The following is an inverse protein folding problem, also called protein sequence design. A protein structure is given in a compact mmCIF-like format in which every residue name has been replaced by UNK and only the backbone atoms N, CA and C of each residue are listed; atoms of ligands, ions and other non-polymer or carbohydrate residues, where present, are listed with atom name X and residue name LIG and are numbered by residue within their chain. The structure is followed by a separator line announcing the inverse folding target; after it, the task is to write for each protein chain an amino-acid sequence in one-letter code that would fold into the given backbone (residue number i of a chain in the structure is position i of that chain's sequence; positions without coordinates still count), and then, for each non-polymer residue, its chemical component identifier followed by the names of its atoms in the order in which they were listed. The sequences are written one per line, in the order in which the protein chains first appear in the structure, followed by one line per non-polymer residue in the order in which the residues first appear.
data_IF_307378003620
#
_entry.id   IF_307378003620
#
_cell.length_a   1.000
_cell.length_b   1.000
_cell.length_c   1.000
_cell.angle_alpha   90.00
_cell.angle_beta   90.00
_cell.angle_gamma   90.00
#
_symmetry.space_group_name_H-M   'P 1'
#
loop_
_entity.id
_entity.type
_entity.pdbx_description
1 polymer ?
#
# COMPACT_ATOMS: atom_id res chain seq x y z
N UNK A 1 -10.95 -24.98 -20.24
CA UNK A 1 -11.46 -25.21 -19.13
C UNK A 1 -11.65 -24.13 -18.71
N UNK A 2 -12.45 -23.30 -18.57
CA UNK A 2 -12.88 -22.36 -18.21
C UNK A 2 -14.24 -22.28 -16.71
N UNK A 3 -13.90 -21.81 -16.11
CA UNK A 3 -14.79 -20.87 -15.00
C UNK A 3 -16.07 -22.04 -14.09
N UNK A 4 -15.06 -22.37 -13.35
CA UNK A 4 -16.00 -23.49 -12.18
C UNK A 4 -15.52 -22.73 -11.07
N UNK A 5 -14.91 -21.54 -10.73
CA UNK A 5 -14.99 -20.81 -9.42
C UNK A 5 -15.92 -20.07 -9.61
N UNK A 6 -17.18 -19.70 -9.73
CA UNK A 6 -18.25 -19.18 -9.67
C UNK A 6 -19.56 -19.70 -8.90
N UNK A 7 -18.95 -20.52 -7.85
CA UNK A 7 -20.12 -20.56 -6.94
C UNK A 7 -19.24 -21.52 -5.63
N UNK A 8 -19.81 -20.82 -4.73
CA UNK A 8 -19.74 -21.03 -2.98
C UNK A 8 -18.33 -20.15 -3.26
N UNK A 9 -18.17 -19.34 -1.60
CA UNK A 9 -17.13 -18.86 -0.71
C UNK A 9 -16.04 -19.37 -0.28
N UNK A 10 -15.41 -19.59 -1.05
CA UNK A 10 -13.76 -20.20 -0.85
C UNK A 10 -13.30 -19.15 -0.86
N UNK A 11 -12.77 -18.18 0.06
CA UNK A 11 -11.85 -17.31 0.43
C UNK A 11 -10.17 -18.10 -0.21
N UNK A 12 -10.15 -17.94 -1.11
CA UNK A 12 -8.65 -18.40 -2.05
C UNK A 12 -8.11 -17.01 -1.38
N UNK A 13 -6.93 -17.67 -0.35
CA UNK A 13 -5.68 -16.68 0.24
C UNK A 13 -5.16 -16.14 -1.30
N UNK A 14 -5.07 -15.35 -1.73
CA UNK A 14 -4.06 -14.80 -3.02
C UNK A 14 -3.15 -14.79 -2.57
N UNK A 15 -1.89 -15.23 -3.15
CA UNK A 15 -0.58 -14.81 -2.20
C UNK A 15 0.50 -14.76 -3.90
N UNK A 16 1.51 -13.89 -3.89
CA UNK A 16 2.90 -13.86 -4.17
C UNK A 16 3.78 -13.94 -3.10
N UNK A 17 4.67 -14.79 -3.75
CA UNK A 17 5.68 -15.13 -2.64
C UNK A 17 7.35 -15.66 -3.10
N UNK A 18 8.49 -15.41 -2.71
CA UNK A 18 9.33 -15.49 -2.96
C UNK A 18 9.73 -14.89 -4.43
N UNK A 19 9.63 -14.13 -4.83
CA UNK A 19 9.78 -13.30 -5.81
C UNK A 19 11.09 -12.21 -5.86
N UNK A 20 11.28 -11.71 -6.78
CA UNK A 20 11.80 -10.55 -7.40
C UNK A 20 11.45 -9.56 -8.21
N UNK A 21 11.01 -8.86 -8.14
CA UNK A 21 10.62 -7.30 -8.83
C UNK A 21 11.53 -5.75 -9.58
N UNK A 22 11.21 -6.16 -10.75
CA UNK A 22 11.88 -4.94 -11.29
C UNK A 22 10.90 -3.89 -12.00
N UNK A 23 10.55 -2.50 -11.73
CA UNK A 23 9.87 -1.92 -12.40
C UNK A 23 10.21 -0.65 -13.36
N UNK A 24 10.45 -0.95 -14.64
CA UNK A 24 10.89 0.14 -15.42
C UNK A 24 10.35 1.40 -15.71
N UNK A 25 8.51 1.11 -15.23
CA UNK A 25 7.23 1.79 -15.65
C UNK A 25 6.48 1.52 -14.38
N UNK A 26 5.86 2.62 -13.42
CA UNK A 26 4.85 2.25 -12.90
C UNK A 26 5.08 1.43 -11.50
N UNK A 27 4.43 1.20 -11.02
CA UNK A 27 3.98 0.24 -9.48
C UNK A 27 4.94 -1.17 -9.87
N UNK A 28 5.92 -2.17 -9.26
CA UNK A 28 6.31 -3.38 -8.19
C UNK A 28 5.26 -4.10 -8.36
N UNK A 29 4.26 -3.79 -6.90
CA UNK A 29 3.07 -4.13 -6.57
C UNK A 29 1.81 -2.90 -6.43
N UNK A 30 1.00 -3.53 -7.49
CA UNK A 30 -0.28 -2.39 -7.36
C UNK A 30 -1.14 -3.54 -7.30
N UNK A 31 -2.75 -3.07 -6.38
CA UNK A 31 -3.84 -3.69 -5.80
C UNK A 31 -5.08 -2.44 -6.16
N UNK A 32 -6.22 -2.79 -6.97
CA UNK A 32 -7.11 -1.99 -7.14
C UNK A 32 -7.09 -1.26 -8.71
N UNK A 33 -7.63 -0.13 -8.51
CA UNK A 33 -8.04 0.76 -9.15
C UNK A 33 -9.40 0.67 -10.40
N UNK A 34 -9.35 0.20 -11.05
CA UNK A 34 -10.72 -0.51 -12.06
C UNK A 34 -11.77 -1.43 -11.23
N UNK A 35 -12.52 -1.64 -11.42
CA UNK A 35 -13.78 -2.25 -11.07
C UNK A 35 -15.08 -2.41 -11.95
N UNK A 36 -16.06 -2.89 -11.55
CA UNK A 36 -17.16 -2.25 -11.88
C UNK A 36 -17.96 -2.03 -11.09
N UNK A 37 -18.67 -0.89 -11.54
CA UNK A 37 -19.20 0.14 -10.31
C UNK A 37 -20.74 -0.62 -9.95
N UNK A 38 -21.44 -1.03 -11.21
CA UNK A 38 -22.66 -1.96 -11.18
C UNK A 38 -22.47 -3.51 -10.36
N UNK A 39 -21.84 -4.17 -10.07
CA UNK A 39 -21.33 -4.97 -9.25
C UNK A 39 -20.04 -4.79 -8.50
N UNK A 40 -20.25 -4.03 -7.88
CA UNK A 40 -18.74 -3.60 -7.04
C UNK A 40 -17.94 -4.93 -6.04
N UNK A 41 -16.58 -5.00 -6.34
CA UNK A 41 -16.19 -6.00 -5.98
C UNK A 41 -15.32 -5.74 -4.53
N UNK A 42 -14.78 -6.60 -3.91
CA UNK A 42 -14.01 -7.19 -2.44
C UNK A 42 -12.76 -7.31 -2.95
N UNK A 43 -11.69 -6.68 -2.67
CA UNK A 43 -10.59 -7.28 -3.13
C UNK A 43 -9.43 -7.85 -1.86
N UNK A 44 -9.67 -8.79 -1.22
CA UNK A 44 -9.46 -9.13 0.24
C UNK A 44 -8.99 -10.45 0.53
N UNK A 45 -8.47 -10.89 1.76
CA UNK A 45 -7.08 -11.63 2.15
C UNK A 45 -5.86 -12.07 1.12
N UNK A 46 -5.10 -10.68 0.36
CA UNK A 46 -4.08 -10.89 0.07
C UNK A 46 -2.58 -10.90 0.21
N UNK A 47 -1.90 -11.98 0.03
CA UNK A 47 -0.89 -11.93 0.86
C UNK A 47 0.41 -11.71 -0.40
N UNK A 48 1.74 -10.79 0.15
CA UNK A 48 2.71 -10.50 -0.49
C UNK A 48 3.59 -10.77 0.58
N UNK A 49 4.74 -12.34 0.23
CA UNK A 49 5.70 -12.28 1.44
C UNK A 49 7.17 -13.13 0.67
N UNK A 50 8.03 -12.14 1.16
CA UNK A 50 9.70 -12.49 0.85
C UNK A 50 9.56 -12.28 -0.67
N UNK A 51 9.40 -11.10 -0.74
CA UNK A 51 9.31 -10.23 -2.18
C UNK A 51 10.79 -9.09 -1.98
N UNK A 52 11.76 -9.00 -2.88
CA UNK A 52 12.87 -8.34 -3.36
C UNK A 52 12.03 -7.43 -4.16
N UNK A 53 12.28 -6.04 -4.42
CA UNK A 53 11.99 -5.10 -5.37
C UNK A 53 13.81 -4.62 -5.73
N UNK A 54 14.08 -4.37 -6.78
CA UNK A 54 15.25 -4.31 -6.68
C UNK A 54 15.18 -2.77 -7.83
N UNK A 55 14.33 -2.18 -8.44
CA UNK A 55 14.22 -1.08 -8.98
C UNK A 55 12.39 -0.16 -8.91
N UNK A 56 12.17 0.91 -8.95
CA UNK A 56 11.30 1.36 -9.65
C UNK A 56 11.69 3.03 -9.89
N UNK A 57 10.42 3.10 -10.76
CA UNK A 57 10.86 4.31 -12.12
C UNK A 57 9.50 4.88 -12.40
N UNK A 58 9.43 6.17 -11.49
CA UNK A 58 7.62 6.59 -11.92
C UNK A 58 7.89 7.80 -11.65
N UNK A 59 7.41 9.24 -12.33
CA UNK A 59 7.03 10.51 -12.09
C UNK A 59 5.91 11.35 -12.13
N UNK A 60 4.98 9.94 -12.41
CA UNK A 60 3.27 10.36 -12.18
C UNK A 60 3.06 10.04 -10.75
N UNK A 61 2.51 10.76 -9.72
CA UNK A 61 2.38 10.32 -8.41
C UNK A 61 1.06 9.55 -8.62
N UNK A 62 0.36 9.53 -9.41
CA UNK A 62 -1.01 8.46 -9.57
C UNK A 62 0.03 6.69 -9.98
N UNK A 63 0.75 6.81 -10.62
CA UNK A 63 1.84 5.74 -10.63
C UNK A 63 2.43 5.79 -9.94
N UNK A 64 3.04 6.07 -8.97
CA UNK A 64 3.80 5.62 -7.83
C UNK A 64 3.50 4.67 -6.74
N UNK A 65 4.86 3.88 -5.76
CA UNK A 65 4.46 3.09 -4.94
C UNK A 65 5.07 1.97 -5.42
N UNK A 66 6.47 1.26 -4.38
CA UNK A 66 6.51 0.26 -4.28
C UNK A 66 5.20 -0.81 -3.83
N UNK A 67 4.94 -0.50 -2.97
CA UNK A 67 3.30 -1.21 -2.36
C UNK A 67 2.38 -0.28 -2.30
N UNK A 68 1.70 -0.52 -3.56
CA UNK A 68 0.69 0.48 -3.85
C UNK A 68 -0.88 -0.42 -4.14
N UNK A 69 -1.74 0.08 -3.20
CA UNK A 69 -3.37 0.27 -3.27
C UNK A 69 -4.17 1.72 -3.69
N UNK A 70 -4.61 1.19 -4.85
CA UNK A 70 -5.49 2.61 -4.90
C UNK A 70 -6.66 2.13 -5.35
N UNK A 71 -7.76 2.43 -4.24
CA UNK A 71 -9.56 1.97 -4.66
C UNK A 71 -10.14 2.66 -5.78
N UNK A 72 -10.74 2.55 -6.38
CA UNK A 72 -11.60 2.91 -7.21
C UNK A 72 -12.50 2.23 -7.92
N UNK A 73 -13.42 2.43 -8.66
CA UNK A 73 -14.96 1.66 -9.35
C UNK A 73 -15.58 1.29 -8.06
N UNK A 74 -15.77 1.74 -6.96
CA UNK A 74 -16.52 1.54 -5.57
C UNK A 74 -15.91 -0.30 -5.15
N UNK A 75 -15.08 -0.12 -5.45
CA UNK A 75 -13.84 -1.82 -5.08
C UNK A 75 -13.58 -0.74 -3.59
N UNK A 76 -13.83 -2.21 -2.76
CA UNK A 76 -13.43 -2.32 -1.36
C UNK A 76 -12.16 -3.06 -1.29
N UNK A 77 -10.85 -2.71 -0.70
CA UNK A 77 -9.30 -3.29 -0.53
C UNK A 77 -9.38 -3.42 1.08
N UNK A 78 -9.30 -4.92 1.03
CA UNK A 78 -9.44 -4.94 2.96
C UNK A 78 -8.19 -6.29 2.90
N UNK A 79 -7.84 -6.01 4.37
CA UNK A 79 -6.77 -7.41 4.49
C UNK A 79 -5.58 -8.15 3.89
N UNK A 80 -5.12 -7.08 3.52
CA UNK A 80 -3.78 -6.85 2.90
C UNK A 80 -2.40 -7.37 3.56
N UNK A 81 -1.82 -8.23 3.29
CA UNK A 81 -0.68 -8.50 4.43
C UNK A 81 0.34 -8.17 3.33
N UNK A 82 1.31 -7.51 3.52
CA UNK A 82 3.27 -7.19 3.06
C UNK A 82 3.79 -7.69 4.43
N UNK A 83 4.61 -8.97 4.04
CA UNK A 83 5.35 -9.41 5.17
C UNK A 83 7.02 -9.37 4.05
N UNK A 84 7.92 -9.22 4.81
CA UNK A 84 9.42 -9.65 4.58
C UNK A 84 9.70 -9.30 3.12
N UNK A 85 9.33 -8.10 2.49
CA UNK A 85 9.71 -7.02 1.43
C UNK A 85 10.70 -6.31 1.82
N UNK A 86 12.16 -6.32 1.02
CA UNK A 86 13.50 -5.92 0.69
C UNK A 86 13.10 -4.96 -0.62
N UNK A 87 13.40 -3.47 -0.66
CA UNK A 87 13.30 -3.26 -1.19
C UNK A 87 14.85 -2.00 -1.50
N UNK A 88 15.19 -1.89 -2.37
CA UNK A 88 16.24 -1.19 -2.56
C UNK A 88 16.37 -0.22 -2.89
N UNK A 89 17.46 1.22 -3.77
CA UNK A 89 17.32 2.32 -3.67
C UNK A 89 17.04 2.51 -5.04
N UNK A 90 16.04 2.37 -5.07
CA UNK A 90 15.28 2.87 -6.71
C UNK A 90 15.46 4.29 -7.43
N UNK A 91 15.33 4.59 -8.62
CA UNK A 91 15.45 5.87 -9.24
C UNK A 91 14.75 6.43 -8.82
N UNK A 92 13.04 6.47 -8.62
CA UNK A 92 12.25 7.28 -8.73
C UNK A 92 10.51 7.11 -8.24
N UNK A 93 10.48 7.52 -7.33
CA UNK A 93 9.59 7.18 -7.04
C UNK A 93 8.69 7.15 -5.20
N UNK A 94 7.70 6.61 -4.74
CA UNK A 94 7.43 6.33 -3.24
C UNK A 94 7.46 4.21 -2.66
N UNK A 95 7.57 4.69 -1.57
CA UNK A 95 7.59 3.22 -1.08
C UNK A 95 6.28 2.57 -0.95
N UNK A 96 5.27 3.68 -0.37
CA UNK A 96 3.73 2.95 -0.24
C UNK A 96 2.72 4.31 -0.88
N UNK A 97 1.83 3.93 -1.50
CA UNK A 97 0.79 4.74 -1.86
C UNK A 97 -0.35 3.23 -2.02
N UNK A 98 -0.96 4.43 -0.29
CA UNK A 98 -2.57 3.82 -0.48
C UNK A 98 -3.54 5.36 -0.49
N UNK A 99 -4.52 5.41 -1.72
CA UNK A 99 -4.98 5.78 -1.64
C UNK A 99 -6.88 5.96 -2.35
N UNK A 100 -7.50 6.26 -1.46
CA UNK A 100 -8.95 6.11 -2.53
C UNK A 100 -8.68 6.98 -3.76
N UNK A 101 -9.12 6.50 -4.91
CA UNK A 101 -8.56 7.11 -6.24
C UNK A 101 -10.41 7.23 -7.14
N UNK A 102 -10.31 8.59 -7.63
CA UNK A 102 -11.22 8.80 -8.20
C UNK A 102 -10.50 9.59 -9.80
N UNK A 103 -10.79 9.43 -10.73
CA UNK A 103 -10.17 10.29 -11.96
C UNK A 103 -10.89 9.65 -13.22
N UNK A 104 -12.02 10.33 -13.26
CA UNK A 104 -13.34 10.74 -14.49
C UNK A 104 -12.85 10.28 -15.89
N UNK A 105 -11.55 10.00 -16.50
CA UNK A 105 -11.04 9.37 -17.79
C UNK A 105 -10.71 7.84 -17.22
N UNK A 106 -10.40 7.11 -16.12
CA UNK A 106 -10.19 5.84 -16.13
C UNK A 106 -11.76 5.42 -14.85
N UNK A 107 -12.30 6.01 -14.04
CA UNK A 107 -12.99 5.68 -13.16
C UNK A 107 -14.70 6.19 -13.27
N UNK A 108 -15.31 5.56 -12.83
CA UNK A 108 -16.85 5.80 -12.43
C UNK A 108 -16.88 6.09 -11.56
N UNK A 109 -16.71 5.60 -10.95
CA UNK A 109 -16.50 6.45 -8.88
C UNK A 109 -15.52 6.03 -7.94
N UNK A 110 -15.34 6.89 -6.96
CA UNK A 110 -14.22 6.53 -5.83
C UNK A 110 -14.32 5.46 -5.70
N UNK A 111 -13.57 4.47 -4.85
CA UNK A 111 -13.33 3.44 -4.49
C UNK A 111 -14.25 3.52 -2.63
N UNK A 112 -14.46 2.96 -2.48
CA UNK A 112 -15.81 2.29 -1.08
C UNK A 112 -14.75 2.57 0.17
N UNK A 113 -13.66 2.10 0.01
CA UNK A 113 -12.27 2.02 1.42
C UNK A 113 -11.45 1.31 1.12
N UNK A 114 -10.16 1.25 2.05
CA UNK A 114 -9.13 0.29 1.99
C UNK A 114 -8.77 -0.13 3.65
N UNK A 115 -8.75 -1.17 3.89
CA UNK A 115 -9.33 -1.42 5.39
C UNK A 115 -8.05 -2.63 6.26
N UNK A 116 -7.71 -2.53 7.02
CA UNK A 116 -6.57 -3.51 7.65
C UNK A 116 -5.65 -4.03 6.60
N UNK A 117 -4.91 -2.89 6.61
CA UNK A 117 -3.25 -3.25 5.80
C UNK A 117 -2.49 -3.47 6.76
N UNK A 118 -1.34 -4.51 6.69
CA UNK A 118 -0.60 -4.70 7.37
C UNK A 118 1.28 -4.77 6.57
N UNK A 119 1.67 -3.88 6.94
CA UNK A 119 3.01 -4.01 6.60
C UNK A 119 4.16 -4.52 7.77
N UNK A 120 4.33 -5.65 7.46
CA UNK A 120 5.18 -6.36 8.45
C UNK A 120 7.00 -6.59 8.10
N UNK A 121 7.78 -6.04 8.58
CA UNK A 121 9.31 -6.70 8.53
C UNK A 121 9.72 -6.07 6.99
N UNK A 122 9.05 -4.52 6.68
CA UNK A 122 9.69 -4.00 5.46
C UNK A 122 10.90 -3.47 5.57
N UNK A 123 11.47 -3.22 4.72
CA UNK A 123 13.53 -2.66 4.69
C UNK A 123 13.21 -2.09 3.43
N UNK A 124 13.70 -0.80 3.05
CA UNK A 124 14.01 0.14 2.54
C UNK A 124 16.07 1.13 2.30
N UNK A 125 16.32 0.78 1.60
CA UNK A 125 18.06 1.24 1.67
C UNK A 125 18.03 1.84 0.52
N UNK A 126 17.97 3.03 0.70
CA UNK A 126 18.17 4.04 -0.39
C UNK A 126 17.85 5.47 -0.18
N UNK A 127 18.33 6.36 -1.16
CA UNK A 127 17.85 7.68 -0.62
C UNK A 127 16.69 8.71 -1.68
N UNK A 128 16.63 7.65 -2.39
CA UNK A 128 15.75 8.43 -3.91
C UNK A 128 13.62 8.48 -3.29
N UNK A 129 13.92 7.33 -2.33
CA UNK A 129 12.19 7.87 -2.14
C UNK A 129 11.63 8.83 -1.83
N UNK A 130 10.45 9.07 -2.59
CA UNK A 130 9.65 10.72 -2.71
C UNK A 130 8.71 9.94 -1.62
N UNK A 131 8.08 11.19 -0.79
CA UNK A 131 7.03 11.02 0.09
C UNK A 131 5.81 10.08 -0.14
N UNK A 132 5.72 9.07 0.94
CA UNK A 132 4.55 7.72 0.58
C UNK A 132 3.59 8.74 0.69
N UNK A 133 2.18 8.32 0.32
CA UNK A 133 1.04 9.03 0.98
C UNK A 133 0.00 7.71 1.25
N UNK A 134 -0.87 8.33 2.28
CA UNK A 134 -2.07 7.35 2.92
C UNK A 134 -2.85 8.34 3.15
N UNK A 135 -4.23 8.36 1.59
CA UNK A 135 -5.11 9.34 1.89
C UNK A 135 -6.36 8.74 1.75
N UNK A 136 -7.84 9.07 2.18
CA UNK A 136 -9.01 8.61 1.97
C UNK A 136 -9.50 9.80 1.17
N UNK A 137 -10.83 9.27 0.85
CA UNK A 137 -11.59 10.33 -0.33
C UNK A 137 -12.46 11.62 0.22
N UNK A 138 -13.24 10.98 1.39
CA UNK A 138 -14.57 11.93 1.71
C UNK A 138 -14.70 11.17 3.00
N UNK A 139 -15.77 11.73 4.32
CA UNK A 139 -16.13 11.15 5.44
C UNK A 139 -16.38 9.88 5.18
N UNK A 140 -17.27 9.14 4.39
CA UNK A 140 -17.75 7.44 4.64
C UNK A 140 -16.50 6.74 3.71
N UNK A 141 -15.69 7.39 2.74
CA UNK A 141 -14.45 6.35 2.20
C UNK A 141 -13.41 6.62 2.63
N UNK A 142 -13.11 5.78 3.39
CA UNK A 142 -11.70 6.11 4.37
C UNK A 142 -10.69 4.71 4.09
N UNK A 143 -9.28 5.51 4.64
CA UNK A 143 -8.42 4.45 4.52
C UNK A 143 -8.62 4.38 6.27
N UNK A 144 -8.24 3.05 6.89
CA UNK A 144 -8.55 2.32 8.29
C UNK A 144 -7.57 1.99 8.44
N UNK A 145 -7.19 1.62 9.67
CA UNK A 145 -6.45 0.44 10.29
C UNK A 145 -5.20 0.09 9.46
N UNK A 146 -4.19 0.94 9.56
CA UNK A 146 -3.11 0.39 8.79
C UNK A 146 -2.13 0.28 9.72
N UNK A 147 -1.09 -0.29 9.57
CA UNK A 147 0.01 -0.49 10.49
C UNK A 147 1.10 -1.41 9.95
N UNK A 148 1.77 -0.51 10.62
CA UNK A 148 3.79 -0.80 9.97
C UNK A 148 3.92 -1.19 11.68
N UNK A 149 4.85 -2.93 11.21
CA UNK A 149 5.37 -3.88 12.10
C UNK A 149 6.74 -3.89 11.58
N UNK A 150 7.73 -3.28 12.22
CA UNK A 150 9.45 -3.53 11.82
C UNK A 150 9.72 -2.68 10.74
N UNK A 151 9.14 -1.98 10.37
CA UNK A 151 9.14 -0.79 9.01
C UNK A 151 11.21 -0.06 9.47
N UNK A 152 11.86 -0.30 8.57
CA UNK A 152 12.97 -0.31 8.68
C UNK A 152 13.84 0.84 7.30
N UNK A 153 14.03 2.12 7.44
CA UNK A 153 14.61 2.66 6.51
C UNK A 153 16.36 3.04 6.80
N UNK A 154 16.68 2.84 5.87
CA UNK A 154 18.43 2.79 6.23
C UNK A 154 18.63 1.86 7.44
N UNK A 155 18.36 1.29 8.15
CA UNK A 155 18.90 0.33 9.22
C UNK A 155 18.07 1.26 10.18
N UNK A 156 17.36 1.76 10.38
CA UNK A 156 16.45 2.71 11.51
C UNK A 156 15.13 2.11 11.45
N UNK A 157 15.11 1.09 12.79
CA UNK A 157 13.56 0.79 13.08
C UNK A 157 12.69 2.21 13.25
N UNK A 158 11.19 1.99 12.30
CA UNK A 158 10.20 3.32 12.72
C UNK A 158 9.41 2.49 13.60
N UNK A 159 9.22 3.29 14.65
CA UNK A 159 7.89 3.03 15.28
C UNK A 159 7.79 4.29 16.72
N UNK A 160 6.22 4.28 16.80
CA UNK A 160 5.56 5.18 17.49
C UNK A 160 6.46 5.95 19.06
N UNK A 161 7.16 5.44 19.67
CA UNK A 161 8.14 5.52 20.48
C UNK A 161 9.01 5.36 20.33
N UNK A 162 9.53 5.81 19.50
CA UNK A 162 10.78 5.62 19.18
C UNK A 162 11.65 6.90 19.87
N UNK A 163 12.90 6.70 20.64
CA UNK A 163 13.30 7.49 21.47
C UNK A 163 14.09 8.75 20.68
N UNK A 164 14.41 8.88 19.70
CA UNK A 164 15.38 9.76 18.72
C UNK A 164 14.28 10.84 17.79
N UNK A 165 12.88 10.75 18.15
CA UNK A 165 12.40 11.10 17.10
C UNK A 165 11.86 12.78 18.21
N UNK A 166 12.32 14.10 17.15
CA UNK A 166 11.85 15.08 17.24
C UNK A 166 10.71 15.16 17.78
N UNK A 167 10.26 15.89 18.89
CA UNK A 167 9.18 16.58 19.78
C UNK A 167 7.76 16.57 19.01
N UNK A 168 8.30 17.33 17.98
CA UNK A 168 7.22 18.42 17.06
C UNK A 168 7.27 17.42 15.63
N UNK A 169 8.09 16.50 15.54
CA UNK A 169 8.06 15.41 14.46
C UNK A 169 6.44 14.13 14.76
N UNK A 170 5.80 13.65 13.81
CA UNK A 170 4.75 12.56 13.55
C UNK A 170 5.69 11.39 13.18
N UNK A 171 5.53 10.33 13.85
CA UNK A 171 6.08 8.57 13.10
C UNK A 171 6.13 9.09 11.82
N UNK A 172 5.42 9.51 11.04
CA UNK A 172 4.69 9.90 9.70
C UNK A 172 6.21 10.18 8.62
N UNK A 173 6.33 11.25 10.17
CA UNK A 173 7.33 12.09 9.07
C UNK A 173 9.04 11.80 9.29
N UNK A 174 9.14 10.54 10.31
CA UNK A 174 10.76 9.72 10.10
C UNK A 174 10.45 8.71 9.28
N UNK A 175 9.18 8.44 8.98
CA UNK A 175 8.99 7.28 7.91
C UNK A 175 8.82 7.94 6.33
N UNK A 176 8.67 9.56 6.37
CA UNK A 176 8.45 9.78 5.29
C UNK A 176 6.84 9.44 4.45
N UNK A 177 6.46 9.35 5.33
CA UNK A 177 4.89 9.01 5.06
C UNK A 177 4.23 9.69 5.10
N UNK A 178 3.50 10.53 4.65
CA UNK A 178 2.06 11.64 4.57
C UNK A 178 1.04 10.87 4.89
N UNK A 179 0.30 10.98 6.09
CA UNK A 179 -1.17 10.64 6.46
C UNK A 179 -1.89 11.84 6.52
N UNK A 180 -2.60 11.67 5.01
CA UNK A 180 -3.29 12.87 4.31
C UNK A 180 -4.86 12.58 5.54
N UNK A 181 -6.07 13.15 4.69
CA UNK A 181 -7.44 13.50 5.20
C UNK A 181 -7.93 12.31 4.85
N UNK A 182 -9.27 12.02 5.70
CA UNK A 182 -10.27 10.47 5.68
C UNK A 182 -9.29 9.31 6.19
N UNK A 183 -8.35 9.47 6.90
CA UNK A 183 -7.66 8.66 7.16
C UNK A 183 -7.42 8.14 8.82
N UNK A 184 -7.88 6.89 9.49
CA UNK A 184 -7.97 6.22 10.37
C UNK A 184 -6.97 5.48 10.55
N UNK A 185 -6.24 5.37 12.11
CA UNK A 185 -5.66 4.68 12.62
C UNK A 185 -4.44 3.91 12.07
N UNK A 186 -3.36 4.52 11.73
CA UNK A 186 -2.27 4.21 11.19
C UNK A 186 -1.24 4.46 12.54
N UNK A 187 -0.34 3.21 12.55
CA UNK A 187 0.24 2.61 13.55
C UNK A 187 1.56 2.19 13.41
N UNK A 188 2.67 2.68 14.28
CA UNK A 188 3.97 2.25 13.76
C UNK A 188 4.69 1.70 14.84
N UNK A 189 4.84 0.27 14.89
CA UNK A 189 5.62 -0.72 15.89
C UNK A 189 6.68 -1.30 15.82
N UNK A 190 7.42 -1.84 17.12
CA UNK A 190 8.48 -2.45 16.72
C UNK A 190 8.38 -3.62 17.57
N UNK A 191 8.37 -4.93 17.39
CA UNK A 191 8.21 -6.29 17.74
C UNK A 191 9.26 -7.03 17.94
#
# INVERSE_FOLDING_TARGET
DTDRSRGLGDVYKRQMQNSTLWADVAHPIFIGIHGNTKNPEVLENLNYINIDILDHKEKQLDYQGCLAINAGDNNLIRNVRFENIRIEDFRQGQLVNLRIFFNEKYCTAPGRGIENILFKDISYTGENAEVSMIIGYDKERKVKNIRFENLTINGEVIYDDMPNKPKWYKTGDMARIFVGEHTESVTFEKK
#
